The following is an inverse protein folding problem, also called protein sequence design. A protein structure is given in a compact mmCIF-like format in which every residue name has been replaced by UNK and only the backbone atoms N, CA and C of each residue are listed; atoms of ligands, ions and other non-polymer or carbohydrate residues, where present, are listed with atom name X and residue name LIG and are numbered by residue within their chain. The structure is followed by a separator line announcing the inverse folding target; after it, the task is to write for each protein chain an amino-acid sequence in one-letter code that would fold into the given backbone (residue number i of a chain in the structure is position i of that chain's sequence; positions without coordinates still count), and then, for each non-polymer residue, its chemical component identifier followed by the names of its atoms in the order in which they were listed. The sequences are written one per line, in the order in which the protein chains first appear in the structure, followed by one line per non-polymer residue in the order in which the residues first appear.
data_IF_220582725310
#
_entry.id   IF_220582725310
#
_cell.length_a   1.000
_cell.length_b   1.000
_cell.length_c   1.000
_cell.angle_alpha   90.00
_cell.angle_beta   90.00
_cell.angle_gamma   90.00
#
_symmetry.space_group_name_H-M   'P 1'
#
loop_
_entity.id
_entity.type
_entity.pdbx_description
1 polymer ?
#
# COMPACT_ATOMS: atom_id res chain seq x y z
N UNK A 1 20.37 7.06 16.79
CA UNK A 1 19.06 7.17 16.97
C UNK A 1 18.59 6.50 15.56
N UNK A 2 17.54 5.79 15.48
CA UNK A 2 16.94 5.03 14.31
C UNK A 2 16.41 6.23 13.51
N UNK A 3 16.43 5.41 12.24
CA UNK A 3 16.42 6.68 11.14
C UNK A 3 15.19 7.38 11.09
N UNK A 4 14.01 6.83 11.57
CA UNK A 4 12.52 7.35 11.50
C UNK A 4 12.55 8.74 12.57
N UNK A 5 12.99 8.13 14.10
CA UNK A 5 13.22 9.00 14.85
C UNK A 5 13.74 10.41 14.59
N UNK A 6 15.06 9.88 13.76
CA UNK A 6 15.66 11.57 13.39
C UNK A 6 15.30 12.07 12.04
N UNK A 7 14.45 11.48 11.41
CA UNK A 7 13.96 12.12 10.17
C UNK A 7 12.41 12.91 10.51
N UNK A 8 11.58 12.19 11.71
CA UNK A 8 10.58 12.98 12.71
C UNK A 8 11.25 14.44 13.25
N UNK A 9 12.49 14.11 13.94
CA UNK A 9 13.17 15.44 14.62
C UNK A 9 13.49 16.00 14.12
N UNK A 10 14.05 15.89 12.79
CA UNK A 10 14.60 16.85 11.64
C UNK A 10 13.31 17.56 11.20
N UNK A 11 12.17 16.88 10.54
CA UNK A 11 10.93 17.80 10.13
C UNK A 11 10.70 18.32 11.00
N UNK A 12 10.34 18.42 12.25
CA UNK A 12 9.98 19.12 13.94
C UNK A 12 10.76 20.44 13.53
N UNK A 13 12.53 20.75 13.56
CA UNK A 13 13.47 21.20 14.21
C UNK A 13 13.21 22.24 12.36
N UNK A 14 13.30 21.74 11.29
CA UNK A 14 12.84 22.80 9.75
C UNK A 14 11.86 23.26 10.28
N UNK A 15 10.32 22.92 10.79
CA UNK A 15 8.98 23.37 10.70
C UNK A 15 9.34 24.92 11.40
N UNK A 16 10.32 24.57 12.62
CA UNK A 16 10.65 25.65 13.63
C UNK A 16 11.44 26.43 12.99
N UNK A 17 12.39 26.36 11.87
CA UNK A 17 13.26 27.36 11.14
C UNK A 17 12.08 28.17 9.95
N UNK A 18 11.53 27.27 9.36
CA UNK A 18 10.53 27.99 8.62
C UNK A 18 9.55 29.02 9.37
N UNK A 19 8.85 28.75 10.59
CA UNK A 19 8.51 29.50 11.33
C UNK A 19 9.20 30.71 12.09
N UNK A 20 10.40 30.62 11.94
CA UNK A 20 11.41 31.74 12.30
C UNK A 20 11.38 31.79 13.89
N UNK A 21 11.57 30.43 14.52
CA UNK A 21 11.65 30.05 15.95
C UNK A 21 12.77 29.83 16.13
N UNK A 22 13.80 29.50 15.54
CA UNK A 22 15.21 29.46 15.30
C UNK A 22 16.22 29.32 14.03
N UNK A 23 17.12 29.70 14.42
CA UNK A 23 17.59 30.47 12.90
C UNK A 23 18.20 29.12 11.86
N UNK A 24 18.66 28.12 12.68
CA UNK A 24 19.02 27.05 12.21
C UNK A 24 18.94 25.62 12.70
N UNK A 25 18.44 24.28 11.97
CA UNK A 25 18.22 23.00 12.45
C UNK A 25 19.48 22.22 13.53
N UNK A 26 19.33 22.50 14.79
CA UNK A 26 20.69 21.39 15.29
C UNK A 26 20.76 20.14 14.53
N UNK A 27 19.92 19.68 14.25
CA UNK A 27 20.07 18.27 13.87
C UNK A 27 20.36 18.76 12.15
N UNK A 28 20.39 19.70 11.53
CA UNK A 28 21.09 19.43 9.95
C UNK A 28 22.19 18.85 9.71
N UNK A 29 23.20 18.53 10.40
CA UNK A 29 24.41 17.87 10.10
C UNK A 29 24.62 16.48 10.61
N UNK A 30 23.26 16.22 11.53
CA UNK A 30 23.42 14.23 12.17
C UNK A 30 23.01 13.98 10.97
N UNK A 31 23.95 12.97 10.55
CA UNK A 31 23.31 11.61 9.58
C UNK A 31 22.72 10.78 10.24
N UNK A 32 21.92 9.79 9.72
CA UNK A 32 21.12 8.82 10.57
C UNK A 32 21.99 7.61 10.37
N UNK A 33 21.86 6.68 11.03
CA UNK A 33 22.75 5.56 11.42
C UNK A 33 22.97 4.48 9.95
N UNK A 34 23.66 4.64 9.08
CA UNK A 34 24.10 3.50 8.10
C UNK A 34 23.01 2.50 8.41
N UNK A 35 22.53 2.10 7.91
CA UNK A 35 21.24 0.13 7.70
C UNK A 35 22.07 0.10 6.98
N UNK A 36 23.18 -1.02 7.55
CA UNK A 36 24.43 -2.25 7.32
C UNK A 36 23.14 -3.86 6.98
N UNK A 37 22.07 -3.30 6.83
CA UNK A 37 20.69 -4.70 6.76
C UNK A 37 20.95 -4.82 5.27
N UNK A 38 20.65 -6.53 5.26
CA UNK A 38 20.05 -7.17 3.66
C UNK A 38 19.80 -5.91 2.85
N UNK A 39 19.12 -6.10 1.93
CA UNK A 39 17.93 -5.59 0.99
C UNK A 39 16.59 -6.38 1.06
N UNK A 40 15.41 -5.45 1.39
CA UNK A 40 14.26 -5.94 1.43
C UNK A 40 14.39 -7.04 0.66
N UNK A 41 14.69 -7.11 -0.88
CA UNK A 41 14.29 -8.09 -1.93
C UNK A 41 15.45 -9.04 -1.70
N UNK A 42 16.32 -9.10 -0.33
CA UNK A 42 17.43 -10.44 -0.10
C UNK A 42 16.61 -10.64 1.51
N UNK A 43 15.49 -10.26 1.63
CA UNK A 43 14.80 -10.90 2.79
C UNK A 43 13.54 -11.64 2.40
N UNK A 44 12.99 -12.05 3.50
CA UNK A 44 11.25 -12.20 3.56
C UNK A 44 10.48 -11.79 2.53
N UNK A 45 10.79 -10.10 2.14
CA UNK A 45 9.88 -8.91 1.67
C UNK A 45 10.39 -9.37 0.03
N UNK A 46 11.16 -10.50 -0.09
CA UNK A 46 11.38 -10.38 -1.66
C UNK A 46 9.54 -10.72 -2.83
N UNK A 47 10.24 -10.48 -3.75
CA UNK A 47 8.53 -10.63 -4.54
C UNK A 47 8.45 -12.74 -4.31
N UNK A 48 7.76 -12.58 -4.74
CA UNK A 48 7.12 -14.53 -4.98
C UNK A 48 7.68 -14.57 -6.59
N UNK A 49 7.90 -15.90 -6.79
CA UNK A 49 7.92 -15.99 -8.03
C UNK A 49 6.59 -16.04 -8.90
N UNK A 50 6.41 -16.63 -9.82
CA UNK A 50 5.41 -16.98 -11.02
C UNK A 50 4.85 -18.36 -10.23
N UNK A 51 5.74 -19.53 -10.54
CA UNK A 51 5.54 -20.66 -9.75
C UNK A 51 4.76 -20.39 -8.45
N UNK A 52 5.49 -19.42 -7.62
CA UNK A 52 5.31 -19.99 -6.14
C UNK A 52 3.71 -18.95 -5.90
N UNK A 53 3.20 -17.80 -6.65
CA UNK A 53 2.26 -17.70 -6.92
C UNK A 53 0.84 -18.26 -7.29
N UNK A 54 0.88 -19.13 -8.42
CA UNK A 54 0.35 -20.09 -8.60
C UNK A 54 0.32 -21.04 -7.60
N UNK A 55 1.46 -21.46 -7.08
CA UNK A 55 0.89 -22.51 -5.94
C UNK A 55 0.31 -22.27 -4.94
N UNK A 56 0.44 -20.56 -4.30
CA UNK A 56 -0.05 -19.80 -3.44
C UNK A 56 -1.29 -19.74 -3.68
N UNK A 57 -2.40 -19.67 -4.65
CA UNK A 57 -3.57 -19.36 -5.37
C UNK A 57 -4.22 -20.90 -5.48
N UNK A 58 -3.34 -21.95 -5.57
CA UNK A 58 -3.80 -23.12 -5.80
C UNK A 58 -3.96 -23.61 -4.72
N UNK A 59 -3.87 -23.40 -3.11
CA UNK A 59 -3.55 -23.64 -1.95
C UNK A 59 -4.95 -22.93 -1.26
N UNK A 60 -5.21 -21.81 -2.03
CA UNK A 60 -5.88 -21.02 -1.40
C UNK A 60 -7.71 -21.64 -1.75
N UNK A 61 -7.63 -22.47 -3.00
CA UNK A 61 -8.84 -22.60 -3.52
C UNK A 61 -10.23 -23.28 -2.56
N UNK A 62 -9.99 -23.35 -1.28
CA UNK A 62 -10.59 -23.90 -0.26
C UNK A 62 -11.31 -22.40 0.85
N UNK A 63 -10.17 -21.91 0.53
CA UNK A 63 -9.99 -20.49 1.75
C UNK A 63 -11.38 -19.16 0.98
N UNK A 64 -12.17 -18.03 1.67
CA UNK A 64 -12.61 -17.23 1.64
C UNK A 64 -11.76 -16.42 0.77
N UNK A 65 -10.23 -15.91 1.06
CA UNK A 65 -9.55 -15.28 0.17
C UNK A 65 -9.30 -15.48 -0.74
N UNK A 66 -9.52 -16.97 -1.48
CA UNK A 66 -9.43 -17.48 -3.00
C UNK A 66 -9.77 -16.28 -4.22
N UNK A 67 -10.39 -15.30 -3.88
CA UNK A 67 -10.73 -14.07 -5.17
C UNK A 67 -9.79 -13.11 -5.03
N UNK A 68 -10.11 -12.79 -3.46
CA UNK A 68 -9.17 -11.33 -3.62
C UNK A 68 -7.35 -11.27 -3.42
N UNK A 69 -7.01 -12.72 -3.17
CA UNK A 69 -5.26 -12.29 -3.79
C UNK A 69 -5.22 -12.51 -4.99
N UNK A 70 -5.98 -13.21 -5.74
CA UNK A 70 -5.29 -12.91 -7.68
C UNK A 70 -6.38 -11.25 -8.01
N UNK A 71 -7.15 -11.32 -7.48
CA UNK A 71 -7.97 -9.32 -7.52
C UNK A 71 -6.00 -8.84 -7.35
N UNK A 72 -5.56 -8.83 -5.96
CA UNK A 72 -4.54 -8.52 -5.33
C UNK A 72 -2.94 -8.47 -6.54
N UNK A 73 -2.68 -9.68 -7.08
CA UNK A 73 -1.88 -10.12 -7.90
C UNK A 73 -1.70 -9.40 -9.49
N UNK A 74 -2.83 -9.26 -9.71
CA UNK A 74 -3.19 -8.64 -11.20
C UNK A 74 -3.31 -7.28 -11.23
N UNK A 75 -3.20 -6.62 -9.83
CA UNK A 75 -4.11 -5.14 -9.70
C UNK A 75 -3.01 -4.20 -9.11
N UNK A 76 -2.19 -4.87 -8.38
CA UNK A 76 -1.07 -4.66 -7.11
C UNK A 76 -1.88 -3.69 -6.53
N UNK A 77 -2.99 -3.62 -6.18
CA UNK A 77 -4.02 -2.72 -4.96
C UNK A 77 -3.29 -2.58 -3.61
N UNK A 78 -3.29 -1.58 -2.91
CA UNK A 78 -3.41 -1.72 -1.51
C UNK A 78 -3.94 -2.73 -0.76
N UNK A 79 -4.34 -3.52 0.39
CA UNK A 79 -5.22 -4.37 1.18
C UNK A 79 -5.93 -3.65 1.33
N UNK A 80 -5.94 -2.42 1.74
CA UNK A 80 -7.17 -1.25 2.23
C UNK A 80 -7.91 -0.88 1.14
N UNK A 81 -7.66 -0.22 -0.14
CA UNK A 81 -8.15 -0.47 -1.08
C UNK A 81 -9.40 -1.21 -1.40
N UNK A 82 -8.45 -2.46 -1.89
CA UNK A 82 -9.15 -3.78 -1.82
C UNK A 82 -10.64 -4.57 -0.90
N UNK A 83 -10.14 -3.77 0.45
CA UNK A 83 -11.15 -3.81 1.75
C UNK A 83 -12.24 -3.17 1.17
N UNK A 84 -12.30 -1.65 0.39
CA UNK A 84 -13.02 -0.36 0.31
C UNK A 84 -13.81 -0.85 -0.78
N UNK A 85 -13.47 -1.61 -1.91
CA UNK A 85 -14.53 -1.64 -2.96
C UNK A 85 -15.67 -2.07 -2.55
N UNK A 86 -16.57 -1.54 -3.32
CA UNK A 86 -18.32 -1.84 -3.76
C UNK A 86 -18.44 -2.28 -5.24
N UNK A 87 -19.88 -2.75 -5.37
CA UNK A 87 -20.30 -3.05 -6.41
C UNK A 87 -20.41 -2.14 -7.94
N UNK A 88 -20.41 -0.72 -6.55
CA UNK A 88 -20.60 0.17 -7.51
C UNK A 88 -19.06 0.97 -8.47
N UNK A 89 -18.39 0.63 -7.90
CA UNK A 89 -16.97 0.80 -8.17
C UNK A 89 -16.48 -0.03 -9.31
N UNK A 90 -17.26 -0.91 -9.86
CA UNK A 90 -16.72 -1.85 -10.73
C UNK A 90 -17.96 -1.77 -12.13
N UNK A 91 -17.13 -1.23 -13.15
CA UNK A 91 -17.50 -1.08 -14.68
C UNK A 91 -17.36 -2.03 -15.27
N UNK A 92 -18.55 -2.90 -15.61
CA UNK A 92 -18.21 -4.13 -16.18
C UNK A 92 -18.58 -3.99 -17.86
N UNK A 93 -18.86 -2.26 -18.25
CA UNK A 93 -18.81 -1.85 -19.81
C UNK A 93 -17.80 -1.87 -20.16
N UNK A 94 -16.95 -1.21 -19.67
CA UNK A 94 -15.55 -0.32 -19.94
C UNK A 94 -14.71 -1.37 -19.55
N UNK A 95 -14.85 -2.22 -18.69
CA UNK A 95 -13.95 -3.22 -17.48
C UNK A 95 -12.88 -2.35 -17.32
N UNK A 96 -13.88 -1.98 -16.07
CA UNK A 96 -12.48 -1.17 -15.25
C UNK A 96 -12.94 -0.72 -13.81
N UNK A 97 -12.09 -0.95 -13.02
CA UNK A 97 -12.04 -1.21 -11.26
C UNK A 97 -11.93 0.71 -10.90
N UNK A 98 -13.09 1.35 -10.37
CA UNK A 98 -12.51 2.69 -9.89
C UNK A 98 -12.36 2.79 -8.50
N UNK A 99 -10.82 3.30 -8.61
CA UNK A 99 -10.21 3.13 -6.58
C UNK A 99 -10.55 4.46 -6.02
N UNK A 100 -11.22 5.20 -5.52
CA UNK A 100 -11.90 6.01 -4.97
C UNK A 100 -11.94 6.24 -3.29
N UNK A 101 -11.59 5.07 -2.69
CA UNK A 101 -12.04 4.89 -1.09
C UNK A 101 -10.53 3.34 -0.73
N UNK A 102 -10.40 3.50 0.56
CA UNK A 102 -9.75 2.84 1.27
C UNK A 102 -10.53 2.49 2.55
N UNK A 103 -10.08 1.57 3.15
CA UNK A 103 -10.08 0.96 4.23
C UNK A 103 -9.28 1.04 5.17
N UNK A 104 -9.34 1.69 6.29
CA UNK A 104 -8.60 1.85 7.72
C UNK A 104 -9.00 1.05 8.95
N UNK A 105 -8.12 0.96 9.80
CA UNK A 105 -8.64 0.31 10.97
C UNK A 105 -7.79 1.27 12.32
N UNK A 106 -8.79 2.01 12.94
CA UNK A 106 -8.38 2.74 14.06
C UNK A 106 -7.96 2.04 15.19
N UNK A 107 -7.44 2.66 15.96
CA UNK A 107 -6.62 2.66 16.97
C UNK A 107 -7.10 1.71 18.33
N UNK A 108 -8.65 1.96 18.53
CA UNK A 108 -9.57 1.23 18.83
C UNK A 108 -10.20 -0.03 18.10
N UNK A 109 -9.57 -0.35 17.08
CA UNK A 109 -9.94 -1.88 16.09
C UNK A 109 -11.03 -1.74 15.63
N UNK A 110 -12.00 -0.47 15.02
CA UNK A 110 -13.27 -0.13 14.63
C UNK A 110 -12.13 0.14 12.98
N UNK A 111 -12.90 -0.30 11.91
CA UNK A 111 -13.51 -0.35 10.25
C UNK A 111 -13.69 0.94 10.42
N UNK A 112 -12.74 1.82 9.78
CA UNK A 112 -13.42 3.05 8.97
C UNK A 112 -12.86 3.27 7.24
N UNK A 113 -13.69 3.75 6.49
CA UNK A 113 -14.15 3.97 4.79
C UNK A 113 -13.77 5.24 4.55
N UNK A 114 -12.54 5.62 4.50
CA UNK A 114 -12.06 7.01 4.22
C UNK A 114 -11.76 7.16 2.45
N UNK A 115 -12.49 8.10 2.10
CA UNK A 115 -12.31 8.74 0.92
C UNK A 115 -10.47 9.41 0.83
N UNK A 116 -9.79 9.26 -0.27
CA UNK A 116 -8.82 10.39 0.05
C UNK A 116 -9.41 11.82 0.13
N UNK A 117 -8.92 12.69 0.83
CA UNK A 117 -8.84 14.25 0.87
C UNK A 117 -8.74 14.85 -0.64
N UNK A 118 -7.16 14.39 -1.40
CA UNK A 118 -7.28 14.40 -2.87
C UNK A 118 -6.99 13.65 -3.89
N UNK A 119 -8.14 14.54 -4.94
CA UNK A 119 -7.96 14.14 -6.23
C UNK A 119 -7.02 12.84 -6.78
N UNK A 120 -6.03 13.26 -6.76
CA UNK A 120 -5.02 12.65 -7.44
C UNK A 120 -4.65 11.38 -6.73
N UNK A 121 -5.36 10.58 -5.96
CA UNK A 121 -5.47 9.26 -5.46
C UNK A 121 -6.15 8.52 -6.11
N UNK A 122 -7.04 8.88 -6.71
CA UNK A 122 -8.35 8.41 -7.46
C UNK A 122 -7.88 7.53 -8.77
N UNK A 123 -8.06 6.18 -8.87
CA UNK A 123 -7.20 6.24 -10.51
C UNK A 123 -8.17 4.77 -10.99
N UNK A 124 -8.00 4.63 -11.75
CA UNK A 124 -8.91 3.41 -12.61
C UNK A 124 -7.58 1.91 -12.96
N UNK A 125 -8.21 1.13 -12.69
CA UNK A 125 -7.32 -0.42 -12.58
C UNK A 125 -8.06 -0.61 -13.95
N UNK A 126 -7.54 -1.29 -15.19
CA UNK A 126 -7.91 -2.00 -16.45
C UNK A 126 -8.58 -3.52 -16.33
N UNK A 127 -9.52 -4.09 -16.15
CA UNK A 127 -9.86 -5.41 -15.99
C UNK A 127 -9.76 -6.26 -17.13
N UNK A 128 -8.67 -6.56 -16.84
CA UNK A 128 -7.71 -7.87 -18.06
C UNK A 128 -8.16 -9.18 -17.71
N UNK A 129 -8.16 -9.92 -18.35
CA UNK A 129 -8.63 -11.54 -18.81
C UNK A 129 -7.77 -12.50 -17.44
N UNK A 130 -7.38 -12.14 -16.90
CA UNK A 130 -6.21 -12.41 -15.36
C UNK A 130 -7.10 -12.48 -14.34
N UNK A 131 -8.43 -11.39 -14.25
CA UNK A 131 -8.97 -10.71 -13.54
C UNK A 131 -10.59 -11.27 -13.45
N UNK A 132 -10.87 -11.83 -14.46
CA UNK A 132 -12.24 -12.16 -14.59
C UNK A 132 -12.05 -13.85 -15.09
N UNK A 133 -11.20 -14.09 -14.68
CA UNK A 133 -10.74 -15.97 -14.72
C UNK A 133 -9.59 -16.03 -13.92
N UNK A 134 -9.66 -16.16 -12.77
CA UNK A 134 -8.71 -16.33 -11.49
C UNK A 134 -8.09 -17.45 -11.95
N UNK A 135 -8.38 -18.81 -12.50
CA UNK A 135 -7.93 -19.83 -12.99
C UNK A 135 -6.53 -19.92 -14.31
N UNK A 136 -6.53 -18.83 -15.09
CA UNK A 136 -5.52 -18.37 -15.54
C UNK A 136 -4.10 -17.54 -15.36
N UNK A 137 -3.66 -17.43 -13.73
CA UNK A 137 -2.98 -17.11 -13.40
C UNK A 137 -2.03 -18.31 -13.24
#
# INVERSE_FOLDING_TARGET
MPKKTLGALKSMLNSAVGDGIITRSPAAGVKPLKDDGKKASETYHRALTVEEQTLFVELLRPEWYYELIPLLFCTGMRVGEAAAITWKDVDYINNVIHISSTQSRTEGGKHTVDTPESRTSDRDIPMHSGILSPHAI
#
